data_IF_663413337130
#
_entry.id   IF_663413337130
#
_cell.length_a   1.000
_cell.length_b   1.000
_cell.length_c   1.000
_cell.angle_alpha   90.00
_cell.angle_beta   90.00
_cell.angle_gamma   90.00
#
_symmetry.space_group_name_H-M   'P 1'
#
loop_
_entity.id
_entity.type
_entity.pdbx_description
1 polymer ?
#
# COMPACT_ATOMS: atom_id res chain seq x y z
N UNK A 1 27.10 -28.34 20.00
CA UNK A 1 25.90 -28.36 19.71
C UNK A 1 25.82 -26.95 19.19
N UNK A 2 24.92 -27.37 17.66
CA UNK A 2 25.19 -26.24 16.38
C UNK A 2 23.95 -25.62 17.07
N UNK A 3 23.85 -24.28 16.24
CA UNK A 3 23.07 -23.18 16.19
C UNK A 3 21.89 -23.92 15.94
N UNK A 4 20.68 -23.59 16.73
CA UNK A 4 19.22 -24.59 16.35
C UNK A 4 18.95 -23.85 15.21
N UNK A 5 19.39 -22.32 14.62
CA UNK A 5 18.82 -21.47 13.54
C UNK A 5 20.02 -21.62 12.50
N UNK A 6 20.91 -22.50 12.17
CA UNK A 6 21.62 -22.77 11.01
C UNK A 6 20.68 -23.31 10.29
N UNK A 7 20.56 -22.77 9.03
CA UNK A 7 19.29 -23.46 7.87
C UNK A 7 18.09 -23.01 7.99
N UNK A 8 17.63 -22.08 8.68
CA UNK A 8 16.39 -21.47 8.71
C UNK A 8 16.36 -20.67 8.09
N UNK A 9 17.13 -19.34 7.87
CA UNK A 9 17.05 -18.20 6.97
C UNK A 9 17.70 -18.44 5.21
N UNK A 10 18.07 -19.40 5.20
CA UNK A 10 18.44 -19.88 3.76
C UNK A 10 17.91 -20.00 2.64
N UNK A 11 17.38 -18.84 2.28
CA UNK A 11 16.60 -18.54 0.64
C UNK A 11 15.25 -17.74 1.02
N UNK A 12 15.94 -16.53 1.14
CA UNK A 12 14.54 -15.57 1.07
C UNK A 12 13.62 -15.60 2.09
N UNK A 13 13.11 -14.77 2.97
CA UNK A 13 12.35 -14.56 4.02
C UNK A 13 11.23 -15.36 4.01
N UNK A 14 10.63 -16.04 5.35
CA UNK A 14 9.95 -17.23 4.99
C UNK A 14 8.37 -16.03 5.17
N UNK A 15 8.17 -15.02 5.32
CA UNK A 15 7.72 -13.90 5.34
C UNK A 15 6.69 -13.42 4.16
N UNK A 16 8.30 -13.59 3.38
CA UNK A 16 7.72 -13.18 1.53
C UNK A 16 7.19 -14.09 0.87
N UNK A 17 7.33 -15.23 1.70
CA UNK A 17 6.44 -16.91 0.86
C UNK A 17 4.70 -16.78 1.20
N UNK A 18 4.52 -15.89 2.36
CA UNK A 18 3.35 -16.59 3.41
C UNK A 18 2.36 -15.71 2.94
N UNK A 19 2.94 -14.20 2.97
CA UNK A 19 2.18 -12.82 2.64
C UNK A 19 2.78 -11.53 1.84
N UNK A 20 1.72 -10.77 2.16
CA UNK A 20 2.38 -9.60 1.58
C UNK A 20 2.83 -8.32 2.28
N UNK A 21 3.93 -7.54 2.58
CA UNK A 21 4.12 -6.41 3.54
C UNK A 21 3.34 -5.79 2.86
N UNK A 22 2.77 -5.01 3.51
CA UNK A 22 1.65 -3.74 3.40
C UNK A 22 2.77 -2.53 3.61
N UNK A 23 3.35 -2.46 5.13
CA UNK A 23 3.95 -1.62 5.52
C UNK A 23 5.13 -1.10 4.29
N UNK A 24 6.13 -2.11 4.17
CA UNK A 24 7.02 -2.27 3.17
C UNK A 24 6.15 -1.67 1.87
N UNK A 25 5.33 -2.09 1.05
CA UNK A 25 4.71 -1.16 0.09
C UNK A 25 4.25 0.22 0.39
N UNK A 26 4.03 0.41 1.60
CA UNK A 26 3.92 2.10 1.96
C UNK A 26 5.00 2.67 1.69
N UNK A 27 5.88 2.52 2.65
CA UNK A 27 7.33 2.79 2.58
C UNK A 27 7.96 3.53 1.19
N UNK A 28 7.37 2.54 0.21
CA UNK A 28 7.63 2.44 -1.46
C UNK A 28 6.70 3.58 -2.12
N UNK A 29 5.94 3.87 -1.05
CA UNK A 29 4.73 4.26 -1.89
C UNK A 29 4.01 3.77 -3.16
N UNK A 30 3.70 2.66 -2.98
CA UNK A 30 3.04 1.89 -3.81
C UNK A 30 1.56 1.54 -3.61
N UNK A 31 1.04 1.75 -2.37
CA UNK A 31 -0.43 2.20 -1.63
C UNK A 31 -1.06 3.30 -2.81
N UNK A 32 -2.60 3.05 -2.61
CA UNK A 32 -3.06 3.92 -3.04
C UNK A 32 -3.51 5.43 -1.80
N UNK A 33 -3.17 6.54 -2.51
CA UNK A 33 -3.42 7.48 -0.58
C UNK A 33 -5.05 7.30 -0.20
N UNK A 34 -5.38 7.09 0.89
CA UNK A 34 -6.20 7.06 1.58
C UNK A 34 -7.29 7.92 1.93
N UNK A 35 -8.42 8.49 1.63
CA UNK A 35 -9.25 9.32 1.75
C UNK A 35 -10.26 8.97 2.96
N UNK A 36 -11.15 10.10 3.61
CA UNK A 36 -12.14 9.78 4.28
C UNK A 36 -12.31 8.52 5.19
N UNK A 37 -11.27 8.28 5.85
CA UNK A 37 -10.72 6.81 6.91
C UNK A 37 -10.62 7.43 8.25
N UNK A 38 -9.90 8.93 8.82
CA UNK A 38 -9.29 9.20 9.60
C UNK A 38 -9.43 8.15 11.08
N UNK A 39 -10.94 8.27 11.20
CA UNK A 39 -11.50 7.90 12.41
C UNK A 39 -11.51 6.35 12.78
N UNK A 40 -11.49 5.96 11.81
CA UNK A 40 -11.65 4.55 11.68
C UNK A 40 -10.22 4.06 11.92
N UNK A 41 -9.28 4.74 11.05
CA UNK A 41 -7.86 4.32 11.23
C UNK A 41 -7.18 4.65 12.74
N UNK A 42 -8.24 6.03 12.94
CA UNK A 42 -7.29 5.83 14.67
C UNK A 42 -8.11 5.10 16.18
N UNK A 43 -9.25 4.60 15.25
CA UNK A 43 -10.05 3.37 16.14
C UNK A 43 -9.03 2.04 16.36
N UNK A 44 -8.49 1.69 14.50
CA UNK A 44 -7.84 0.39 14.99
C UNK A 44 -6.21 0.73 16.05
N UNK A 45 -6.14 2.08 16.16
CA UNK A 45 -4.86 2.29 16.78
C UNK A 45 -5.02 2.15 18.39
N UNK A 46 -5.92 2.85 18.46
CA UNK A 46 -6.56 2.77 20.08
C UNK A 46 -6.74 0.88 20.24
N UNK A 47 -7.39 0.11 19.39
CA UNK A 47 -7.63 -1.34 19.63
C UNK A 47 -6.58 -1.88 19.82
N UNK A 48 -5.16 -1.95 18.99
CA UNK A 48 -4.09 -2.18 18.92
C UNK A 48 -2.66 -2.15 20.31
N UNK A 49 -3.36 -0.77 20.75
CA UNK A 49 -2.91 -0.11 21.71
C UNK A 49 -3.41 -1.03 23.07
N UNK A 50 -4.08 -1.77 23.45
CA UNK A 50 -5.31 -2.47 24.50
C UNK A 50 -4.05 -3.56 25.17
N UNK A 51 -3.79 -3.13 26.12
CA UNK A 51 -3.41 -4.78 26.95
C UNK A 51 -4.27 -5.95 26.36
N UNK A 52 -5.67 -5.56 26.50
CA UNK A 52 -6.65 -6.89 26.06
C UNK A 52 -7.95 -6.72 25.10
N UNK A 53 -8.05 -7.41 24.54
CA UNK A 53 -8.95 -7.12 22.99
C UNK A 53 -8.46 -5.94 22.04
N UNK A 54 -7.08 -6.68 21.85
CA UNK A 54 -5.96 -5.75 21.26
C UNK A 54 -6.33 -6.51 19.40
N UNK A 55 -7.24 -7.34 18.96
CA UNK A 55 -7.43 -7.77 18.07
C UNK A 55 -8.76 -6.78 17.13
N UNK A 56 -8.55 -6.36 15.91
CA UNK A 56 -9.20 -5.39 15.62
C UNK A 56 -10.35 -5.87 14.65
N UNK A 57 -11.94 -6.17 14.51
CA UNK A 57 -12.34 -7.00 13.66
C UNK A 57 -13.40 -5.23 12.82
N UNK A 58 -12.63 -5.23 11.75
CA UNK A 58 -13.73 -4.53 10.34
C UNK A 58 -14.64 -4.88 10.45
N UNK A 59 -15.78 -4.30 10.51
CA UNK A 59 -17.19 -4.72 10.14
C UNK A 59 -17.56 -4.08 9.05
N UNK A 60 -18.55 -4.34 7.95
CA UNK A 60 -18.97 -3.82 6.95
C UNK A 60 -19.39 -4.35 5.91
N UNK A 61 -20.15 -3.80 4.87
CA UNK A 61 -20.62 -4.64 3.58
C UNK A 61 -19.17 -4.58 2.84
N UNK A 62 -19.64 -5.49 2.12
CA UNK A 62 -18.93 -5.71 0.96
C UNK A 62 -18.36 -4.55 0.20
N UNK A 63 -17.30 -3.52 -0.55
CA UNK A 63 -16.83 -2.30 -1.11
C UNK A 63 -17.21 -1.60 -0.35
N UNK A 64 -17.36 -1.25 0.97
CA UNK A 64 -16.99 0.13 1.80
C UNK A 64 -15.38 0.29 1.80
N UNK A 65 -14.68 -0.34 1.35
CA UNK A 65 -13.03 0.05 1.84
C UNK A 65 -13.12 -0.10 2.92
N UNK A 66 -12.80 -1.63 3.50
CA UNK A 66 -11.81 -2.40 4.37
C UNK A 66 -10.52 -2.20 4.56
N UNK A 67 -10.28 -2.48 3.45
CA UNK A 67 -8.85 -3.04 3.22
C UNK A 67 -7.99 -1.27 3.25
N UNK A 68 -8.89 -0.63 2.93
CA UNK A 68 -8.55 0.81 2.55
C UNK A 68 -7.91 1.34 4.49
N UNK A 69 -8.50 1.26 5.09
CA UNK A 69 -8.08 1.47 6.74
C UNK A 69 -7.21 0.59 7.13
N UNK A 70 -6.65 -0.59 6.63
CA UNK A 70 -5.45 -0.89 6.68
C UNK A 70 -4.35 -0.44 5.78
N UNK A 71 -4.29 0.04 5.28
CA UNK A 71 -3.53 0.46 3.94
C UNK A 71 -2.73 2.22 4.48
N UNK A 72 -4.44 2.33 5.10
CA UNK A 72 -4.37 3.92 6.33
C UNK A 72 -3.50 3.68 7.25
N UNK A 73 -3.67 2.98 7.95
CA UNK A 73 -2.79 2.73 8.90
C UNK A 73 -1.32 2.36 8.40
N UNK A 74 -0.91 1.70 7.56
CA UNK A 74 0.20 1.15 7.05
C UNK A 74 1.06 2.48 6.70
N UNK A 75 0.31 3.20 5.93
CA UNK A 75 0.81 4.59 5.55
C UNK A 75 1.17 5.50 6.48
N UNK A 76 0.44 5.74 8.06
CA UNK A 76 0.64 6.11 8.82
C UNK A 76 2.01 5.62 9.90
N UNK A 77 2.09 4.28 9.59
CA UNK A 77 3.60 3.85 9.77
C UNK A 77 4.39 4.01 9.47
N UNK A 78 4.15 3.88 7.97
CA UNK A 78 5.09 4.38 7.30
C UNK A 78 5.87 6.00 7.35
N UNK A 79 4.88 6.38 7.52
CA UNK A 79 5.55 8.10 7.57
C UNK A 79 5.88 8.38 9.69
N UNK A 80 5.92 7.20 9.92
CA UNK A 80 6.02 7.37 11.89
C UNK A 80 4.91 8.92 12.54
N UNK A 81 3.65 8.39 11.65
CA UNK A 81 2.66 9.19 12.21
C UNK A 81 1.50 8.37 12.69
N UNK A 82 2.37 7.71 14.04
CA UNK A 82 1.93 6.63 14.94
C UNK A 82 2.31 7.12 16.40
N UNK A 83 1.47 6.74 17.38
CA UNK A 83 1.98 6.33 18.55
C UNK A 83 3.58 5.65 18.58
N UNK A 84 4.29 5.93 19.79
CA UNK A 84 6.09 5.09 19.86
C UNK A 84 5.67 3.83 19.83
N UNK A 85 4.53 3.53 20.53
CA UNK A 85 4.20 1.56 20.62
C UNK A 85 3.95 1.11 18.99
N UNK A 86 3.75 1.70 17.85
CA UNK A 86 3.63 1.34 16.98
C UNK A 86 4.49 1.93 15.60
N UNK A 87 5.59 2.72 16.13
CA UNK A 87 6.55 2.77 14.88
C UNK A 87 7.24 1.91 14.40
N UNK A 88 7.49 0.80 15.04
CA UNK A 88 8.22 -0.35 14.53
C UNK A 88 7.55 -1.10 14.38
N UNK A 89 5.90 -1.13 13.94
CA UNK A 89 5.49 -2.17 13.57
C UNK A 89 5.26 -2.40 12.18
N UNK A 90 4.41 -4.16 11.55
CA UNK A 90 4.81 -3.89 10.21
C UNK A 90 3.31 -5.10 10.51
N UNK A 91 2.78 -4.40 9.41
CA UNK A 91 1.12 -5.13 8.32
C UNK A 91 1.38 -6.14 7.35
N UNK A 92 1.48 -7.52 8.00
CA UNK A 92 1.75 -8.90 7.03
C UNK A 92 0.22 -8.75 6.79
N UNK A 93 0.13 -8.61 4.88
CA UNK A 93 -1.29 -9.18 4.59
C UNK A 93 -1.44 -10.65 4.63
N UNK A 94 -2.27 -11.19 4.89
CA UNK A 94 -2.20 -13.12 4.60
C UNK A 94 -3.05 -12.94 3.44
N UNK A 95 -2.17 -13.66 2.46
CA UNK A 95 -2.56 -14.20 1.33
C UNK A 95 -2.46 -15.90 0.99
N UNK A 96 -4.19 -16.27 1.29
CA UNK A 96 -4.41 -17.51 1.00
C UNK A 96 -4.35 -18.08 0.03
N UNK A 97 -3.83 -17.72 -1.12
CA UNK A 97 -4.05 -17.94 -2.84
C UNK A 97 -2.27 -18.37 -2.99
N UNK A 98 -1.60 -17.57 -2.23
CA UNK A 98 -0.16 -17.72 -2.56
C UNK A 98 0.48 -19.18 -1.32
N UNK A 99 -0.39 -19.20 -0.31
CA UNK A 99 -0.26 -20.30 0.53
C UNK A 99 -0.02 -21.61 0.35
N UNK A 100 -1.17 -21.52 -0.59
CA UNK A 100 -1.64 -22.71 -1.60
C UNK A 100 -1.04 -22.85 -2.73
N UNK A 101 -0.67 -21.84 -3.23
CA UNK A 101 0.74 -21.77 -4.58
C UNK A 101 1.58 -22.94 -4.39
N UNK A 102 2.15 -23.98 -5.27
CA UNK A 102 3.24 -24.62 -5.15
C UNK A 102 3.34 -25.97 -3.40
N UNK A 103 2.48 -25.64 -3.19
CA UNK A 103 2.06 -26.68 -2.32
C UNK A 103 0.97 -28.03 -2.99
N UNK A 104 1.49 -29.36 -2.93
CA UNK A 104 1.06 -30.42 -3.63
C UNK A 104 0.56 -31.06 -2.58
N UNK A 105 1.09 -31.08 -1.25
CA UNK A 105 0.51 -32.01 -0.18
C UNK A 105 0.14 -31.07 1.31
N UNK A 106 -1.08 -31.47 1.78
CA UNK A 106 -1.37 -30.71 2.96
C UNK A 106 -0.81 -29.81 4.13
N UNK A 107 0.45 -31.10 4.02
CA UNK A 107 1.49 -30.66 5.51
C UNK A 107 2.32 -29.57 5.07
N UNK A 108 2.44 -29.33 3.89
CA UNK A 108 3.16 -27.97 3.49
C UNK A 108 2.40 -26.78 3.95
N UNK A 109 0.71 -26.90 3.73
CA UNK A 109 0.33 -25.42 4.00
C UNK A 109 0.49 -25.48 5.75
N UNK A 110 0.02 -26.95 6.57
CA UNK A 110 0.16 -26.46 7.89
C UNK A 110 1.43 -26.16 8.51
N UNK A 111 2.91 -26.74 7.82
CA UNK A 111 4.29 -26.12 8.20
C UNK A 111 3.99 -24.55 8.03
N UNK A 112 3.90 -23.70 6.68
CA UNK A 112 3.74 -22.57 6.48
C UNK A 112 2.91 -21.71 7.30
N UNK A 113 1.88 -22.22 7.90
CA UNK A 113 0.84 -21.74 8.84
C UNK A 113 1.48 -21.68 10.50
N UNK A 114 2.12 -22.52 10.63
CA UNK A 114 2.92 -23.09 11.71
C UNK A 114 3.91 -21.70 11.88
N UNK A 115 4.70 -21.94 11.19
CA UNK A 115 6.16 -20.67 11.06
C UNK A 115 5.64 -19.42 11.23
N UNK A 116 4.45 -19.17 9.80
CA UNK A 116 3.63 -18.03 10.32
C UNK A 116 3.10 -17.77 12.11
N UNK A 117 2.61 -18.62 12.78
CA UNK A 117 2.25 -18.35 14.30
C UNK A 117 3.88 -17.71 14.79
N UNK A 118 4.84 -19.00 14.39
CA UNK A 118 5.79 -18.71 15.50
C UNK A 118 6.49 -17.22 15.34
N UNK A 119 6.57 -16.67 13.95
CA UNK A 119 6.85 -15.59 13.56
C UNK A 119 6.05 -14.56 14.57
N UNK A 120 4.62 -14.48 14.46
CA UNK A 120 4.11 -13.87 15.15
C UNK A 120 4.54 -13.64 16.68
N UNK A 121 4.09 -15.01 17.14
CA UNK A 121 4.78 -15.01 18.47
C UNK A 121 5.77 -14.49 18.99
N UNK A 122 6.85 -14.52 18.07
CA UNK A 122 8.21 -13.85 18.24
C UNK A 122 8.57 -12.39 18.34
N UNK A 123 7.50 -11.90 17.24
CA UNK A 123 7.57 -10.59 17.36
C UNK A 123 6.41 -9.84 17.48
N UNK A 124 6.35 -9.20 18.79
CA UNK A 124 5.01 -8.80 18.58
C UNK A 124 4.30 -7.22 18.05
N UNK A 125 6.19 -6.89 17.12
CA UNK A 125 5.94 -5.34 16.35
C UNK A 125 4.95 -5.81 15.01
N UNK A 126 4.60 -7.29 14.71
CA UNK A 126 4.05 -8.26 13.47
C UNK A 126 2.84 -7.90 13.73
N UNK A 127 1.59 -7.58 13.05
CA UNK A 127 0.54 -7.11 13.23
C UNK A 127 -0.25 -8.35 11.75
N UNK A 128 -1.12 -9.51 11.89
CA UNK A 128 -1.70 -9.88 11.02
C UNK A 128 -2.95 -9.11 10.17
N UNK A 129 -2.76 -8.94 9.11
CA UNK A 129 -4.40 -8.53 8.24
C UNK A 129 -4.71 -9.70 7.32
N UNK A 130 -6.06 -9.91 7.76
CA UNK A 130 -6.56 -11.06 6.80
C UNK A 130 -8.13 -10.24 6.23
N UNK A 131 -8.17 -10.10 5.25
CA UNK A 131 -9.33 -9.60 4.43
C UNK A 131 -11.13 -10.23 4.62
N UNK A 132 -10.93 -12.04 4.77
CA UNK A 132 -11.71 -12.14 4.71
C UNK A 132 -11.65 -13.45 6.44
N UNK A 133 -11.73 -12.85 7.30
CA UNK A 133 -11.47 -13.53 8.68
C UNK A 133 -12.19 -14.39 8.83
N UNK A 134 -13.27 -14.57 8.16
CA UNK A 134 -14.06 -16.20 8.19
C UNK A 134 -13.77 -17.10 8.08
N UNK A 135 -12.89 -16.94 6.88
CA UNK A 135 -12.13 -18.10 6.19
C UNK A 135 -10.77 -18.67 7.28
N UNK A 136 -10.24 -18.10 8.00
CA UNK A 136 -9.25 -18.00 8.74
C UNK A 136 -10.28 -19.03 10.34
N UNK A 137 -11.48 -18.84 10.34
CA UNK A 137 -12.29 -18.79 11.59
C UNK A 137 -13.59 -19.58 11.06
N UNK A 138 -13.76 -19.84 10.59
CA UNK A 138 -15.38 -20.47 10.24
C UNK A 138 -15.41 -21.46 9.14
N UNK A 139 -14.52 -21.55 7.85
CA UNK A 139 -15.16 -22.55 6.72
C UNK A 139 -14.28 -23.50 7.56
N UNK A 140 -14.89 -24.21 8.21
CA UNK A 140 -15.07 -25.63 8.23
C UNK A 140 -15.34 -26.46 7.33
N UNK A 141 -16.01 -26.41 6.37
CA UNK A 141 -16.76 -27.51 5.66
C UNK A 141 -16.97 -27.40 4.13
N UNK A 142 -15.77 -26.61 3.49
CA UNK A 142 -16.13 -26.45 1.82
C UNK A 142 -15.01 -26.71 1.38
N UNK A 143 -13.55 -26.62 1.67
CA UNK A 143 -12.36 -27.30 0.97
C UNK A 143 -11.22 -27.34 2.08
N UNK A 144 -11.15 -29.20 2.55
CA UNK A 144 -10.49 -29.26 3.28
C UNK A 144 -9.57 -29.10 3.95
N UNK A 145 -8.43 -27.58 3.03
CA UNK A 145 -6.95 -27.27 3.13
C UNK A 145 -7.04 -26.16 4.32
N UNK A 146 -8.63 -25.86 4.00
CA UNK A 146 -8.82 -24.18 5.00
C UNK A 146 -8.89 -24.70 6.51
N UNK A 147 -9.35 -25.51 6.55
CA UNK A 147 -10.02 -26.14 7.79
C UNK A 147 -8.74 -26.67 8.82
N UNK A 148 -7.68 -26.48 8.61
CA UNK A 148 -6.67 -27.03 9.67
C UNK A 148 -6.28 -25.59 10.05
N UNK A 149 -6.13 -24.61 9.72
CA UNK A 149 -5.76 -23.57 9.69
C UNK A 149 -6.16 -22.52 10.79
N UNK A 150 -7.42 -22.75 10.64
CA UNK A 150 -8.49 -22.37 11.37
C UNK A 150 -8.26 -22.85 13.40
N UNK A 151 -7.98 -24.23 13.40
CA UNK A 151 -7.27 -25.03 14.33
C UNK A 151 -5.91 -24.31 14.63
N UNK A 152 -5.44 -24.16 13.85
CA UNK A 152 -4.20 -23.64 14.36
C UNK A 152 -3.87 -22.60 14.67
N UNK A 153 -4.53 -21.55 14.05
CA UNK A 153 -4.85 -19.96 14.41
C UNK A 153 -5.43 -20.13 16.07
N UNK A 154 -6.54 -20.31 16.28
CA UNK A 154 -7.53 -20.06 17.32
C UNK A 154 -6.97 -20.42 18.65
N UNK A 155 -6.13 -21.25 18.98
CA UNK A 155 -5.10 -21.21 20.35
C UNK A 155 -4.27 -19.99 20.40
N UNK A 156 -3.36 -19.60 19.43
CA UNK A 156 -2.76 -18.15 19.37
C UNK A 156 -3.80 -16.89 19.39
N UNK A 157 -4.66 -16.51 19.00
CA UNK A 157 -5.67 -15.80 18.99
C UNK A 157 -6.19 -15.64 20.80
N UNK A 158 -6.76 -16.34 21.10
CA UNK A 158 -7.21 -17.24 22.32
C UNK A 158 -6.52 -17.00 23.71
N UNK A 159 -5.22 -16.98 23.29
CA UNK A 159 -3.82 -16.61 24.25
C UNK A 159 -3.91 -15.31 24.75
N UNK A 160 -3.83 -14.48 23.17
CA UNK A 160 -2.97 -13.33 22.63
C UNK A 160 -2.12 -12.85 22.90
N UNK A 161 -1.12 -14.19 22.08
CA UNK A 161 0.05 -13.86 21.53
C UNK A 161 0.36 -13.36 20.65
N UNK A 162 -0.71 -13.24 19.62
CA UNK A 162 -0.40 -12.59 18.39
C UNK A 162 -1.87 -11.05 17.98
N UNK A 163 -0.60 -10.36 17.53
CA UNK A 163 -1.97 -9.08 17.08
C UNK A 163 -2.85 -9.37 15.51
N UNK A 164 -3.92 -9.28 15.48
CA UNK A 164 -4.89 -9.68 14.03
C UNK A 164 -5.47 -8.03 13.72
N UNK A 165 -5.21 -7.93 12.79
CA UNK A 165 -6.59 -6.83 12.20
C UNK A 165 -7.72 -8.14 11.20
N UNK A 166 -8.53 -8.11 11.35
CA UNK A 166 -9.71 -8.90 9.73
C UNK A 166 -10.98 -8.56 9.55
N UNK A 167 -10.81 -8.39 8.61
CA UNK A 167 -12.56 -7.71 7.81
C UNK A 167 -13.19 -8.82 8.05
N UNK A 168 -14.36 -8.28 7.62
CA UNK A 168 -15.90 -9.58 7.68
C UNK A 168 -17.17 -8.75 7.68
N UNK A 169 -17.90 -9.31 6.96
CA UNK A 169 -19.19 -8.87 6.75
C UNK A 169 -20.18 -8.71 8.28
N UNK A 170 -20.93 -8.07 8.53
CA UNK A 170 -21.80 -7.64 9.78
C UNK A 170 -22.71 -9.44 10.21
N UNK A 171 -22.84 -9.97 8.95
CA UNK A 171 -23.71 -11.43 9.39
C UNK A 171 -22.42 -12.27 9.76
N UNK A 172 -20.74 -12.45 8.91
CA UNK A 172 -20.04 -13.45 9.42
C UNK A 172 -19.27 -13.09 10.80
N UNK A 173 -19.20 -11.82 11.03
CA UNK A 173 -18.82 -11.65 12.13
C UNK A 173 -19.61 -11.89 13.52
N UNK A 174 -21.12 -12.07 13.13
CA UNK A 174 -21.93 -12.37 14.08
C UNK A 174 -21.77 -13.79 14.27
N UNK A 175 -21.61 -14.73 13.52
CA UNK A 175 -21.56 -16.37 13.13
C UNK A 175 -20.72 -16.77 13.43
N UNK A 176 -19.33 -15.94 13.49
CA UNK A 176 -17.80 -16.99 13.60
C UNK A 176 -17.27 -16.47 14.64
N UNK A 177 -17.79 -15.14 14.78
CA UNK A 177 -16.54 -14.11 15.96
C UNK A 177 -17.77 -13.97 17.51
N UNK A 178 -18.87 -13.35 16.99
CA UNK A 178 -19.49 -12.86 18.59
C UNK A 178 -19.98 -13.74 18.86
N UNK A 179 -20.17 -15.65 18.22
CA UNK A 179 -21.07 -16.51 18.59
C UNK A 179 -20.21 -17.47 19.68
N UNK A 180 -18.77 -16.98 19.74
CA UNK A 180 -17.35 -18.00 20.26
C UNK A 180 -17.18 -16.64 21.48
N UNK A 181 -16.99 -17.24 22.35
CA UNK A 181 -16.91 -16.61 23.87
C UNK A 181 -15.77 -16.31 24.05
N UNK A 182 -14.62 -17.14 23.36
CA UNK A 182 -13.29 -17.40 23.65
C UNK A 182 -12.39 -15.75 22.70
N UNK A 183 -13.10 -16.08 21.32
CA UNK A 183 -12.56 -14.89 20.23
C UNK A 183 -13.62 -13.98 20.89
N UNK A 184 -14.77 -13.52 20.75
CA UNK A 184 -15.23 -12.30 21.40
C UNK A 184 -14.76 -11.18 23.02
N UNK A 185 -13.84 -12.70 23.43
CA UNK A 185 -12.72 -11.92 24.16
C UNK A 185 -11.24 -11.06 23.85
N UNK A 186 -11.60 -11.28 22.56
CA UNK A 186 -10.31 -10.99 22.18
C UNK A 186 -10.35 -10.24 20.59
N UNK A 187 -11.17 -10.04 20.58
CA UNK A 187 -11.29 -9.01 19.17
C UNK A 187 -12.79 -7.89 19.60
N UNK A 188 -12.21 -6.65 18.98
CA UNK A 188 -13.20 -4.97 19.13
C UNK A 188 -13.44 -5.23 17.96
N UNK A 189 -14.87 -4.75 17.83
CA UNK A 189 -15.33 -4.88 16.29
C UNK A 189 -15.05 -3.04 16.21
N UNK A 190 -15.21 -3.12 14.94
CA UNK A 190 -15.09 -1.17 14.32
C UNK A 190 -16.08 -1.18 13.12
N UNK A 191 -17.14 -1.32 13.64
CA UNK A 191 -18.17 -0.36 12.44
C UNK A 191 -17.84 0.32 11.01
N UNK A 192 -17.86 -0.09 10.19
CA UNK A 192 -17.09 0.79 8.88
C UNK A 192 -18.55 0.77 7.97
N UNK A 193 -18.93 1.90 8.04
CA UNK A 193 -20.21 2.55 6.99
C UNK A 193 -19.76 3.14 5.78
N UNK A 194 -20.96 2.94 5.15
CA UNK A 194 -20.40 3.15 3.25
C UNK A 194 -20.17 4.50 3.51
N UNK A 195 -18.86 5.17 2.58
CA UNK A 195 -18.67 6.79 2.80
C UNK A 195 -20.30 7.14 1.99
N UNK A 196 -20.42 8.43 2.38
CA UNK A 196 -21.37 9.33 1.56
C UNK A 196 -21.09 9.85 0.35
N UNK A 197 -21.33 11.07 -0.20
CA UNK A 197 -21.32 11.05 -1.70
C UNK A 197 -20.30 11.72 -1.80
N UNK A 198 -19.88 12.86 -0.77
CA UNK A 198 -18.82 14.16 -0.96
C UNK A 198 -17.53 13.10 -0.79
N UNK A 199 -17.60 12.28 0.83
CA UNK A 199 -16.49 11.67 0.60
C UNK A 199 -16.18 10.57 -0.04
N UNK A 200 -16.95 10.04 -1.61
CA UNK A 200 -16.58 9.26 -2.68
C UNK A 200 -16.18 10.45 -3.20
N UNK A 201 -16.74 11.30 -3.57
CA UNK A 201 -15.76 12.33 -4.21
C UNK A 201 -15.14 12.33 -4.16
N UNK A 202 -14.11 12.73 -2.95
CA UNK A 202 -12.93 12.92 -2.71
C UNK A 202 -11.54 11.18 -3.26
N UNK A 203 -12.34 10.55 -3.26
CA UNK A 203 -11.49 9.26 -2.75
C UNK A 203 -11.48 8.77 -4.37
N UNK A 204 -12.53 8.92 -5.53
CA UNK A 204 -12.80 8.91 -6.45
C UNK A 204 -11.71 10.16 -7.41
N UNK A 205 -11.69 11.57 -6.71
CA UNK A 205 -10.71 12.37 -7.25
C UNK A 205 -9.03 12.23 -6.89
N UNK A 206 -8.95 11.60 -5.40
CA UNK A 206 -7.66 10.55 -5.21
C UNK A 206 -6.63 9.62 -5.89
N UNK A 207 -8.40 8.83 -6.26
CA UNK A 207 -7.88 7.95 -7.19
C UNK A 207 -7.65 7.85 -9.09
N UNK A 208 -8.29 9.01 -9.42
CA UNK A 208 -8.63 9.45 -10.66
C UNK A 208 -6.81 9.54 -11.73
N UNK A 209 -5.71 10.62 -10.74
CA UNK A 209 -4.40 10.37 -11.48
C UNK A 209 -3.58 8.76 -11.57
N UNK A 210 -4.26 7.99 -10.79
CA UNK A 210 -3.85 6.64 -10.92
C UNK A 210 -4.86 5.92 -12.03
N UNK A 211 -6.20 5.68 -12.42
CA UNK A 211 -6.64 5.68 -13.21
C UNK A 211 -6.02 5.98 -14.51
N UNK A 212 -6.37 7.14 -14.57
CA UNK A 212 -5.58 8.21 -15.83
C UNK A 212 -4.72 7.55 -16.63
N UNK A 213 -3.74 7.29 -15.90
CA UNK A 213 -2.28 6.66 -16.18
C UNK A 213 -2.29 5.35 -16.49
N UNK A 214 -2.78 4.11 -15.78
CA UNK A 214 -3.44 2.85 -15.71
C UNK A 214 -3.99 2.56 -17.33
N UNK A 215 -5.01 3.40 -17.28
CA UNK A 215 -6.27 3.43 -19.13
C UNK A 215 -5.42 4.05 -19.99
N UNK A 216 -4.25 5.06 -19.76
CA UNK A 216 -3.71 6.31 -20.79
C UNK A 216 -5.12 6.86 -21.33
N UNK A 217 -6.20 7.61 -20.28
CA UNK A 217 -7.36 8.31 -20.75
C UNK A 217 -7.46 9.69 -19.96
N UNK A 218 -7.87 10.81 -20.17
CA UNK A 218 -8.32 11.57 -19.39
C UNK A 218 -10.02 11.82 -18.87
N UNK A 219 -9.81 11.87 -17.34
CA UNK A 219 -11.24 12.05 -16.55
C UNK A 219 -11.44 13.13 -16.31
N UNK A 220 -13.13 13.27 -16.70
CA UNK A 220 -13.17 14.83 -16.39
C UNK A 220 -14.57 14.57 -15.06
N UNK A 221 -14.12 15.97 -14.61
CA UNK A 221 -15.47 16.01 -13.14
C UNK A 221 -16.74 15.31 -13.51
N UNK A 222 -17.39 15.36 -14.19
CA UNK A 222 -18.80 15.22 -14.83
C UNK A 222 -18.64 13.64 -14.66
N UNK A 223 -17.78 13.06 -15.06
CA UNK A 223 -17.51 11.16 -15.19
C UNK A 223 -17.61 11.12 -13.62
N UNK A 224 -16.77 11.87 -12.67
CA UNK A 224 -16.66 11.41 -10.98
C UNK A 224 -18.44 11.87 -10.72
N UNK A 225 -18.79 12.76 -11.05
CA UNK A 225 -20.26 12.78 -10.83
C UNK A 225 -21.44 12.31 -10.66
N UNK A 226 -21.31 11.67 -12.06
CA UNK A 226 -22.55 10.39 -12.90
C UNK A 226 -22.06 9.52 -12.05
N UNK A 227 -20.79 9.25 -12.00
CA UNK A 227 -20.52 7.55 -11.27
C UNK A 227 -20.79 7.66 -9.72
N UNK A 228 -20.91 8.60 -9.12
CA UNK A 228 -22.19 8.48 -8.05
C UNK A 228 -23.81 8.04 -8.01
N UNK A 229 -23.86 9.55 -8.75
CA UNK A 229 -25.38 9.39 -8.82
C UNK A 229 -26.22 8.10 -9.68
N UNK A 230 -25.14 8.48 -10.78
CA UNK A 230 -26.13 6.62 -11.33
C UNK A 230 -25.97 5.56 -10.51
N UNK A 231 -24.21 4.65 -9.97
CA UNK A 231 -24.73 3.82 -9.31
C UNK A 231 -25.18 3.84 -7.67
N UNK A 232 -25.81 5.23 -7.38
CA UNK A 232 -26.40 5.25 -6.32
C UNK A 232 -27.84 4.88 -6.45
N UNK A 233 -28.47 5.48 -7.86
CA UNK A 233 -29.47 4.96 -7.94
C UNK A 233 -29.70 3.85 -8.21
N UNK A 234 -29.41 3.22 -9.63
CA UNK A 234 -29.10 2.22 -10.14
C UNK A 234 -28.39 0.97 -9.93
N UNK A 235 -27.50 1.07 -8.73
CA UNK A 235 -26.95 -0.27 -8.60
C UNK A 235 -27.17 -0.01 -6.97
N UNK A 236 -27.81 -0.42 -6.32
CA UNK A 236 -28.22 -0.05 -4.90
C UNK A 236 -27.50 -1.12 -3.98
N UNK A 237 -27.36 -2.30 -4.07
CA UNK A 237 -27.04 -3.63 -3.59
C UNK A 237 -25.60 -3.53 -3.57
N UNK A 238 -24.85 -2.81 -4.18
CA UNK A 238 -23.66 -2.59 -3.96
C UNK A 238 -23.01 -1.40 -2.98
N UNK A 239 -22.22 -1.22 -2.67
CA UNK A 239 -21.91 0.13 -1.54
C UNK A 239 -20.73 1.09 -2.24
N UNK A 240 -20.58 2.32 -1.71
CA UNK A 240 -19.93 3.62 -1.94
C UNK A 240 -18.35 2.82 -1.07
N UNK A 241 -17.34 3.19 -1.39
CA UNK A 241 -16.69 4.18 -3.10
C UNK A 241 -16.99 2.78 -3.64
N UNK A 242 -16.91 1.16 -4.06
CA UNK A 242 -16.54 0.40 -4.70
C UNK A 242 -16.92 0.39 -6.22
N UNK A 243 -18.80 0.68 -6.10
CA UNK A 243 -19.61 0.26 -7.00
C UNK A 243 -19.23 1.57 -8.19
N UNK A 244 -18.92 3.09 -7.28
CA UNK A 244 -18.26 4.07 -8.21
C UNK A 244 -17.00 4.26 -9.11
N UNK A 245 -16.49 3.41 -8.33
CA UNK A 245 -14.72 3.28 -8.48
C UNK A 245 -15.14 2.31 -9.83
N UNK A 246 -15.65 1.35 -9.57
CA UNK A 246 -15.71 -0.17 -10.71
C UNK A 246 -16.20 0.72 -11.81
N UNK A 247 -17.25 1.15 -12.28
CA UNK A 247 -17.99 1.98 -13.06
C UNK A 247 -17.16 2.47 -13.72
N UNK A 248 -16.29 3.81 -13.01
CA UNK A 248 -15.88 4.70 -13.23
C UNK A 248 -14.22 3.78 -14.12
N UNK A 249 -13.60 2.60 -13.75
CA UNK A 249 -12.70 1.68 -14.26
C UNK A 249 -13.24 0.97 -15.64
N UNK A 250 -14.20 0.42 -15.76
CA UNK A 250 -14.78 -0.18 -17.38
C UNK A 250 -15.09 1.05 -17.73
N UNK A 251 -15.71 2.46 -17.94
CA UNK A 251 -15.90 3.22 -18.27
C UNK A 251 -14.71 3.48 -18.96
N UNK A 252 -13.29 4.15 -18.49
CA UNK A 252 -12.24 4.26 -18.75
C UNK A 252 -11.46 2.88 -19.66
N UNK A 253 -11.38 2.10 -19.34
CA UNK A 253 -11.14 0.51 -20.00
C UNK A 253 -12.16 0.10 -21.56
N UNK A 254 -13.08 0.91 -21.83
CA UNK A 254 -13.37 1.19 -22.54
C UNK A 254 -12.97 1.98 -23.69
N UNK A 255 -13.16 3.32 -23.09
CA UNK A 255 -12.45 4.57 -24.12
C UNK A 255 -11.57 4.29 -24.42
N UNK A 256 -10.42 3.79 -23.56
CA UNK A 256 -8.82 3.20 -24.66
C UNK A 256 -9.28 2.17 -25.20
N UNK A 257 -9.93 1.00 -24.87
CA UNK A 257 -10.63 -0.48 -26.05
C UNK A 257 -10.71 0.35 -27.33
N UNK A 258 -11.35 1.35 -27.61
CA UNK A 258 -12.53 2.25 -28.53
C UNK A 258 -11.58 3.46 -29.35
N UNK A 259 -10.65 3.96 -28.53
CA UNK A 259 -9.45 4.87 -29.02
C UNK A 259 -8.58 5.16 -30.14
N UNK A 260 -8.80 5.41 -31.05
CA UNK A 260 -7.75 5.95 -31.94
C UNK A 260 -6.56 6.29 -31.73
N UNK A 261 -5.75 6.01 -31.45
CA UNK A 261 -4.48 5.43 -30.65
C UNK A 261 -3.38 6.56 -32.14
N UNK A 262 -3.24 7.98 -32.05
CA UNK A 262 -1.88 8.23 -32.84
C UNK A 262 -0.70 7.82 -32.55
N UNK A 263 0.63 7.88 -33.52
CA UNK A 263 2.09 7.70 -33.30
C UNK A 263 2.64 8.63 -32.14
N UNK A 264 2.47 9.57 -31.71
CA UNK A 264 2.52 10.55 -31.29
C UNK A 264 2.07 10.06 -29.55
N UNK A 265 0.87 10.22 -29.76
CA UNK A 265 0.34 9.57 -28.19
C UNK A 265 0.76 8.16 -27.95
N UNK A 266 0.90 7.19 -28.82
CA UNK A 266 1.32 5.87 -28.37
C UNK A 266 3.01 5.95 -28.04
N UNK A 267 3.55 6.98 -28.45
CA UNK A 267 4.97 7.79 -28.08
C UNK A 267 4.97 7.83 -26.58
N UNK A 268 4.19 8.98 -26.30
CA UNK A 268 4.05 9.75 -25.00
C UNK A 268 3.69 8.23 -24.01
N UNK A 269 2.94 7.54 -24.00
CA UNK A 269 2.08 6.72 -23.46
C UNK A 269 3.55 5.56 -23.08
N UNK A 270 4.33 4.96 -24.11
CA UNK A 270 5.17 4.05 -23.56
C UNK A 270 6.67 4.81 -23.56
N UNK A 271 6.68 6.40 -23.40
CA UNK A 271 8.20 6.80 -22.71
C UNK A 271 7.43 7.53 -21.46
N UNK A 272 5.83 7.13 -20.88
CA UNK A 272 5.58 7.08 -19.37
C UNK A 272 5.87 5.95 -19.22
N UNK A 273 5.42 5.01 -19.76
CA UNK A 273 5.83 3.48 -19.26
C UNK A 273 6.88 3.60 -18.41
N UNK A 274 8.07 3.51 -19.40
CA UNK A 274 9.62 3.69 -19.24
C UNK A 274 9.74 4.44 -17.88
N UNK A 275 9.33 5.68 -18.05
CA UNK A 275 9.70 6.35 -16.79
C UNK A 275 8.91 5.28 -15.85
N UNK A 276 7.89 5.78 -15.41
CA UNK A 276 7.07 4.67 -14.30
C UNK A 276 8.13 2.88 -13.80
N UNK A 277 8.34 2.34 -14.71
CA UNK A 277 9.63 1.57 -14.62
C UNK A 277 10.74 1.76 -14.31
N UNK A 278 11.19 3.07 -14.50
CA UNK A 278 12.54 3.58 -13.69
C UNK A 278 12.39 4.05 -12.37
N UNK A 279 11.08 4.42 -12.20
CA UNK A 279 10.86 5.36 -10.95
C UNK A 279 10.54 4.14 -9.56
N UNK A 280 9.87 2.85 -9.95
CA UNK A 280 9.68 1.52 -9.36
C UNK A 280 11.46 0.98 -9.42
N UNK A 281 12.05 1.08 -10.28
CA UNK A 281 13.59 0.62 -10.16
C UNK A 281 14.56 1.00 -8.92
N UNK A 282 14.31 2.64 -9.54
CA UNK A 282 15.35 3.08 -8.56
C UNK A 282 14.36 3.09 -6.95
N UNK A 283 13.64 3.62 -6.90
CA UNK A 283 12.62 2.87 -5.51
C UNK A 283 12.65 1.58 -4.69
N UNK A 284 13.47 0.26 -5.88
CA UNK A 284 13.51 -0.61 -4.66
C UNK A 284 15.31 -0.93 -4.89
N UNK A 285 16.04 -0.06 -5.28
CA UNK A 285 17.49 -0.06 -5.01
C UNK A 285 17.64 1.00 -3.96
N UNK A 286 17.08 2.15 -3.67
CA UNK A 286 17.03 3.23 -2.56
C UNK A 286 16.32 2.45 -1.42
N UNK A 287 15.83 0.95 -1.50
CA UNK A 287 14.59 0.92 -0.43
C UNK A 287 16.10 -0.37 0.20
N UNK A 288 16.48 -1.03 -0.63
CA UNK A 288 17.93 -1.97 -0.20
C UNK A 288 18.64 -0.50 0.40
N UNK A 289 18.97 0.43 0.06
CA UNK A 289 20.10 1.40 0.46
C UNK A 289 19.36 2.50 1.29
N UNK A 290 18.23 1.83 2.67
CA UNK A 290 18.36 2.98 3.39
C UNK A 290 19.69 3.17 4.33
N UNK A 291 19.74 4.30 4.94
CA UNK A 291 21.17 4.54 5.24
C UNK A 291 21.76 3.82 6.56
N UNK A 292 23.01 3.47 6.41
CA UNK A 292 24.38 3.21 7.10
C UNK A 292 24.45 5.05 7.68
N UNK A 293 24.49 4.94 9.01
CA UNK A 293 24.76 6.41 9.45
C UNK A 293 26.56 6.64 8.09
N UNK A 294 26.11 8.46 8.23
CA UNK A 294 27.33 8.62 7.48
C UNK A 294 28.55 8.58 8.20
N UNK A 295 29.64 7.38 7.45
CA UNK A 295 30.36 7.21 7.71
C UNK A 295 31.39 8.29 7.99
N UNK A 296 32.45 8.36 9.19
CA UNK A 296 32.44 9.69 9.41
C UNK A 296 33.50 10.03 8.28
N UNK A 297 33.61 11.27 7.86
CA UNK A 297 34.55 11.57 6.81
C UNK A 297 35.98 11.32 6.86
N UNK A 298 36.53 10.10 6.49
CA UNK A 298 38.00 9.81 6.23
C UNK A 298 38.96 10.78 6.38
N UNK A 299 38.59 12.23 5.67
CA UNK A 299 39.94 13.37 5.61
C UNK A 299 39.47 13.26 7.29
N UNK A 300 38.65 13.52 7.99
CA UNK A 300 38.83 13.98 9.20
C UNK A 300 38.89 12.68 9.96
N UNK A 301 38.79 11.47 9.63
CA UNK A 301 39.59 10.61 10.56
C UNK A 301 41.18 10.81 10.49
N UNK A 302 41.63 10.62 9.14
CA UNK A 302 43.01 11.14 8.37
C UNK A 302 43.89 12.02 9.44
N UNK A 303 42.88 13.49 9.50
CA UNK A 303 43.40 14.53 10.43
C UNK A 303 43.43 13.81 11.97
N UNK A 304 42.70 13.74 12.41
CA UNK A 304 42.90 13.18 13.61
C UNK A 304 44.06 11.65 14.08
N UNK A 305 44.14 11.57 12.83
CA UNK A 305 45.41 10.22 13.13
C UNK A 305 47.17 11.00 12.84
N UNK A 306 46.35 11.87 11.61
CA UNK A 306 47.62 12.82 11.48
C UNK A 306 48.16 13.66 12.31
N UNK A 307 47.27 14.39 13.52
CA UNK A 307 47.66 15.26 14.64
C UNK A 307 47.94 14.41 15.58
N UNK A 308 47.48 13.04 15.91
CA UNK A 308 47.61 12.22 16.89
C UNK A 308 49.27 12.15 16.60
N UNK A 309 49.63 11.50 15.55
CA UNK A 309 51.07 10.99 14.95
C UNK A 309 51.83 12.37 15.27
N UNK A 310 51.88 13.98 14.73
CA UNK A 310 52.70 15.29 15.24
C UNK A 310 52.83 15.03 16.49
N UNK A 311 51.84 15.10 17.66
CA UNK A 311 51.52 15.24 19.21
C UNK A 311 52.95 14.02 19.49
N UNK A 312 53.09 12.62 19.07
CA UNK A 312 53.79 12.00 19.22
C UNK A 312 55.15 11.93 19.02
N UNK A 313 55.21 13.00 17.93
CA UNK A 313 56.90 13.15 17.50
C UNK A 313 57.25 14.28 17.65
N UNK A 314 57.02 15.41 18.21
CA UNK A 314 57.50 16.41 18.50
C UNK A 314 58.56 17.12 17.80
N UNK A 315 57.87 17.68 16.37
CA UNK A 315 58.49 18.13 15.43
C UNK A 315 57.69 19.65 15.50
N UNK A 316 58.80 21.31 15.48
CA UNK A 316 58.61 22.30 15.32
C UNK A 316 57.85 22.95 13.51
N UNK A 317 57.20 23.92 13.00
CA UNK A 317 56.59 24.34 12.33
C UNK A 317 57.70 24.52 11.27
N UNK A 318 57.85 24.80 9.58
CA UNK A 318 58.21 24.73 8.97
C UNK A 318 57.55 26.22 8.05
N UNK A 319 58.11 27.36 8.14
CA UNK A 319 56.71 28.26 7.31
C UNK A 319 57.36 28.06 5.91
N UNK A 320 56.66 27.85 4.37
CA UNK A 320 56.65 28.45 3.37
C UNK A 320 55.52 28.90 2.86
N UNK A 321 55.28 30.25 2.13
CA UNK A 321 55.35 30.73 1.46
C UNK A 321 55.17 30.50 0.13
N UNK A 322 54.02 30.19 -0.35
CA UNK A 322 53.23 30.31 -1.66
C UNK A 322 52.28 31.51 -1.95
N UNK A 323 52.46 31.75 -3.55
CA UNK A 323 52.48 33.33 -3.44
C UNK A 323 50.72 33.36 -3.61
N UNK A 324 50.54 34.91 -3.84
CA UNK A 324 49.51 35.64 -4.62
C UNK A 324 49.29 35.31 -5.67
N UNK A 325 47.81 34.47 -5.99
CA UNK A 325 47.47 34.84 -7.23
C UNK A 325 45.80 34.92 -7.08
N UNK A 326 45.57 36.45 -7.02
CA UNK A 326 43.88 36.76 -7.64
C UNK A 326 43.37 36.54 -8.48
N UNK A 327 42.73 35.60 -8.40
CA UNK A 327 41.66 35.37 -9.41
C UNK A 327 40.43 35.38 -9.14
N UNK A 328 39.65 36.97 -10.26
CA UNK A 328 38.43 37.03 -9.54
C UNK A 328 37.60 36.05 -9.83
N UNK A 329 36.59 36.60 -9.05
CA UNK A 329 35.42 35.76 -8.39
C UNK A 329 34.65 35.83 -10.08
N UNK A 330 34.70 34.72 -10.90
CA UNK A 330 33.54 34.11 -11.45
C UNK A 330 32.58 33.07 -10.41
N UNK A 331 31.32 33.80 -9.78
CA UNK A 331 30.35 32.98 -9.09
C UNK A 331 29.90 31.70 -10.34
N UNK A 332 30.00 30.42 -9.49
CA UNK A 332 29.51 29.55 -10.30
C UNK A 332 28.01 29.66 -11.17
N UNK A 333 27.90 29.99 -12.36
CA UNK A 333 26.66 30.24 -12.65
C UNK A 333 26.05 28.47 -12.36
N UNK A 334 25.07 28.56 -11.59
CA UNK A 334 24.33 27.17 -11.26
C UNK A 334 23.63 26.91 -12.68
N UNK A 335 23.97 26.02 -13.24
CA UNK A 335 23.14 25.17 -14.05
C UNK A 335 22.05 24.69 -13.76
N UNK A 336 20.39 24.81 -14.20
CA UNK A 336 19.80 24.51 -13.58
C UNK A 336 20.43 22.84 -13.31
N UNK A 337 19.64 22.22 -11.83
CA UNK A 337 19.96 20.84 -12.30
C UNK A 337 18.74 20.01 -12.52
N UNK A 338 19.33 18.97 -13.05
CA UNK A 338 18.01 18.25 -14.19
C UNK A 338 17.14 17.98 -13.06
N UNK A 339 16.19 17.89 -13.91
CA UNK A 339 14.70 17.99 -13.32
C UNK A 339 14.45 16.24 -12.59
N UNK A 340 14.51 16.08 -11.50
CA UNK A 340 13.89 15.47 -10.97
C UNK A 340 12.77 14.25 -11.83
N UNK A 341 13.41 13.08 -11.02
CA UNK A 341 12.33 12.02 -11.94
C UNK A 341 10.73 12.13 -11.37
N UNK A 342 10.28 12.93 -10.62
CA UNK A 342 9.00 13.61 -10.22
C UNK A 342 8.66 14.43 -11.17
N UNK A 343 9.34 15.18 -11.31
CA UNK A 343 9.01 16.37 -11.92
C UNK A 343 8.92 15.82 -13.37
N UNK A 344 10.12 15.31 -14.17
CA UNK A 344 9.77 14.57 -15.26
C UNK A 344 8.86 14.22 -15.49
N UNK A 345 8.02 13.46 -14.29
CA UNK A 345 6.74 12.14 -14.18
C UNK A 345 5.47 13.02 -14.92
N UNK A 346 5.42 14.50 -13.64
CA UNK A 346 4.53 15.16 -13.63
C UNK A 346 4.81 16.28 -15.40
N UNK A 347 5.30 16.19 -15.69
CA UNK A 347 5.41 17.10 -17.40
C UNK A 347 5.03 15.81 -18.30
N UNK A 348 5.21 15.16 -18.33
CA UNK A 348 5.39 14.17 -19.11
C UNK A 348 2.99 13.42 -18.97
N UNK A 349 2.86 13.63 -17.66
CA UNK A 349 1.44 13.22 -17.60
C UNK A 349 0.84 14.08 -17.80
N UNK A 350 1.27 15.74 -17.62
CA UNK A 350 0.66 16.92 -18.20
C UNK A 350 0.34 16.96 -20.02
N UNK A 351 1.87 16.67 -20.15
CA UNK A 351 1.54 16.82 -21.49
C UNK A 351 0.72 15.45 -22.50
N UNK A 352 0.75 14.00 -21.78
CA UNK A 352 -0.07 12.98 -22.28
C UNK A 352 -1.34 13.03 -21.89
N UNK A 353 -1.74 14.26 -21.00
CA UNK A 353 -3.61 14.60 -20.54
C UNK A 353 -3.93 15.42 -21.76
N UNK A 354 -3.19 16.72 -22.01
CA UNK A 354 -3.44 17.14 -23.15
C UNK A 354 -3.58 16.91 -24.63
N UNK A 355 -2.59 15.93 -24.86
CA UNK A 355 -2.79 15.02 -25.89
C UNK A 355 -3.97 13.90 -25.81
N UNK A 356 -4.72 13.57 -24.70
CA UNK A 356 -5.45 12.70 -24.48
C UNK A 356 -6.79 13.35 -25.37
N UNK A 357 -6.66 14.48 -24.42
CA UNK A 357 -7.82 15.51 -24.41
C UNK A 357 -8.12 16.04 -26.14
N UNK A 358 -6.74 16.38 -26.47
CA UNK A 358 -7.01 16.58 -27.89
C UNK A 358 -7.78 15.39 -29.09
N UNK A 359 -7.32 14.92 -28.90
CA UNK A 359 -7.94 13.49 -29.56
C UNK A 359 -9.26 12.93 -29.01
N UNK A 360 -9.79 13.40 -28.17
CA UNK A 360 -11.45 12.76 -27.32
C UNK A 360 -10.57 11.96 -26.77
N UNK A 361 -10.04 11.38 -25.97
CA UNK A 361 -10.19 10.17 -25.11
C UNK A 361 -9.78 10.52 -23.61
N UNK A 362 -11.45 11.11 -23.56
CA UNK A 362 -11.78 11.60 -22.34
C UNK A 362 -13.36 10.85 -22.08
N UNK A 363 -13.13 10.57 -20.50
CA UNK A 363 -14.18 9.93 -20.13
C UNK A 363 -15.36 10.89 -19.57
N UNK A 364 -16.25 10.97 -20.01
CA UNK A 364 -17.31 12.00 -19.14
C UNK A 364 -18.38 11.25 -18.40
N UNK A 365 -19.75 11.66 -18.06
CA UNK A 365 -20.34 11.44 -17.63
C UNK A 365 -21.59 10.71 -18.58
N UNK A 366 -21.59 10.68 -20.12
CA UNK A 366 -22.06 10.02 -21.06
C UNK A 366 -21.48 8.33 -20.73
N UNK A 367 -20.28 8.29 -20.65
CA UNK A 367 -19.93 6.90 -20.72
C UNK A 367 -19.52 6.08 -19.32
N UNK A 368 -20.14 6.90 -18.28
CA UNK A 368 -20.86 6.13 -17.49
C UNK A 368 -22.04 5.61 -17.35
N UNK A 369 -23.22 6.76 -17.80
CA UNK A 369 -24.31 6.17 -18.07
C UNK A 369 -24.38 5.33 -19.20
N UNK A 370 -23.78 5.06 -19.84
CA UNK A 370 -23.32 4.03 -20.91
C UNK A 370 -22.98 2.45 -20.02
N UNK A 371 -22.21 2.46 -19.51
CA UNK A 371 -21.64 1.31 -18.45
C UNK A 371 -22.92 0.79 -17.24
N UNK A 372 -23.38 1.79 -16.67
CA UNK A 372 -24.29 1.19 -15.78
C UNK A 372 -25.58 0.96 -16.55
N UNK A 373 -25.85 1.50 -17.83
CA UNK A 373 -27.01 1.17 -18.58
C UNK A 373 -26.73 -0.37 -19.02
N UNK A 374 -25.89 -0.75 -19.26
CA UNK A 374 -25.34 -2.30 -19.77
C UNK A 374 -25.35 -3.09 -18.27
N UNK A 375 -24.78 -2.42 -17.39
CA UNK A 375 -25.26 -3.36 -16.15
C UNK A 375 -26.44 -3.97 -15.75
N UNK A 376 -27.83 -2.84 -15.91
CA UNK A 376 -28.71 -3.24 -15.39
C UNK A 376 -29.74 -3.16 -16.31
N UNK A 377 -29.17 -3.44 -17.48
CA UNK A 377 -30.06 -3.75 -18.92
C UNK A 377 -30.69 -2.75 -19.36
N UNK A 378 -30.59 -1.47 -19.26
CA UNK A 378 -31.77 -0.39 -19.40
C UNK A 378 -30.66 0.90 -20.15
N UNK A 379 -31.08 2.19 -21.26
CA UNK A 379 -30.90 2.73 -21.34
C UNK A 379 -30.95 4.24 -20.22
N UNK A 380 -29.48 4.57 -20.26
CA UNK A 380 -29.90 5.47 -19.46
C UNK A 380 -29.58 6.96 -19.70
N UNK A 381 -29.17 8.01 -19.67
CA UNK A 381 -28.95 9.42 -20.61
C UNK A 381 -28.49 10.18 -18.64
N UNK A 382 -27.51 10.78 -19.20
CA UNK A 382 -26.66 11.74 -18.15
C UNK A 382 -26.69 13.46 -18.55
N UNK A 383 -27.72 13.85 -17.88
CA UNK A 383 -27.50 15.45 -17.91
C UNK A 383 -26.63 16.66 -17.94
N UNK A 384 -26.01 15.79 -17.21
CA UNK A 384 -24.67 16.76 -16.44
C UNK A 384 -25.37 17.79 -15.14
#
# INVERSE_FOLDING_TARGET
MGNPFEGLFDSGNVLERVGIDITAQARRGDLEPVRCRDAEVARVIDILLRQGKNNAALVGRAGVGKTAIVEGLAQRIAAGNVPPALKDARILGLDHVSMLAGTSFRGQYEDRIRRLIQALQADRNLILFVDELHNLIGQGTAMGAAMDAANMLKPALVRGDIRIIGATTGEEYTKWIRSDPALERRFQPVTIEELDAIQTWEVLVARRPRLERHHAVAIVDDALKAAIVLTDRFVPERARPDKAIDVLDEACAHAQATAHVSPELDKLIRDRKKLEALIRRGASEEAESAPEEPLPDLATVLQRFGEEIEQLLGGRPARSREESHEKEGRAPTHAPAAPSLDEQRADLDGRLRAELERQGIVVDGKDIARVVGVAVGKGIEWAG
#
